data_IF_279641398470
#
_entry.id   IF_279641398470
#
_cell.length_a   1.000
_cell.length_b   1.000
_cell.length_c   1.000
_cell.angle_alpha   90.00
_cell.angle_beta   90.00
_cell.angle_gamma   90.00
#
_symmetry.space_group_name_H-M   'P 1'
#
loop_
_entity.id
_entity.type
_entity.pdbx_description
1 polymer ?
#
# COMPACT_ATOMS: atom_id res chain seq x y z
N UNK A 1 -23.72 -64.94 -23.71
CA UNK A 1 -22.62 -65.36 -22.23
C UNK A 1 -22.26 -63.55 -22.07
N UNK A 2 -22.78 -62.72 -21.47
CA UNK A 2 -21.92 -61.36 -20.95
C UNK A 2 -21.20 -61.65 -20.26
N UNK A 3 -19.63 -61.63 -20.55
CA UNK A 3 -18.30 -61.94 -19.12
C UNK A 3 -18.88 -60.03 -18.82
N UNK A 4 -19.03 -60.29 -17.13
CA UNK A 4 -19.14 -59.42 -16.32
C UNK A 4 -17.72 -59.33 -16.07
N UNK A 5 -16.55 -58.22 -16.67
CA UNK A 5 -15.57 -58.17 -15.75
C UNK A 5 -15.07 -57.57 -14.60
N UNK A 6 -15.30 -59.05 -13.59
CA UNK A 6 -15.60 -58.14 -12.03
C UNK A 6 -14.16 -57.44 -11.91
N UNK A 7 -14.30 -56.31 -11.21
CA UNK A 7 -13.40 -55.32 -11.16
C UNK A 7 -12.46 -55.91 -9.59
N UNK A 8 -11.11 -56.05 -10.08
CA UNK A 8 -10.33 -57.07 -9.33
C UNK A 8 -9.95 -55.90 -7.63
N UNK A 9 -9.93 -56.41 -6.81
CA UNK A 9 -9.86 -55.51 -5.64
C UNK A 9 -8.06 -54.67 -5.58
N UNK A 10 -7.55 -55.05 -6.52
CA UNK A 10 -6.17 -54.24 -6.81
C UNK A 10 -6.34 -53.28 -7.51
N UNK A 11 -7.05 -52.94 -8.49
CA UNK A 11 -7.86 -51.88 -9.34
C UNK A 11 -8.37 -50.84 -8.52
N UNK A 12 -9.14 -51.30 -7.25
CA UNK A 12 -9.84 -50.54 -6.24
C UNK A 12 -8.76 -49.92 -5.89
N UNK A 13 -7.79 -50.39 -5.15
CA UNK A 13 -6.79 -49.91 -4.42
C UNK A 13 -5.87 -48.89 -5.42
N UNK A 14 -5.64 -49.48 -6.52
CA UNK A 14 -4.85 -48.27 -7.43
C UNK A 14 -5.44 -47.18 -7.64
N UNK A 15 -6.69 -47.22 -7.85
CA UNK A 15 -8.30 -46.32 -8.07
C UNK A 15 -7.80 -45.41 -7.12
N UNK A 16 -7.92 -45.40 -5.71
CA UNK A 16 -8.16 -44.75 -4.12
C UNK A 16 -6.92 -44.44 -3.73
N UNK A 17 -5.57 -45.12 -4.47
CA UNK A 17 -4.68 -44.16 -4.27
C UNK A 17 -4.02 -42.89 -5.06
N UNK A 18 -5.21 -43.67 -6.34
CA UNK A 18 -4.82 -42.34 -7.13
C UNK A 18 -5.76 -41.05 -7.34
N UNK A 19 -6.67 -41.39 -6.75
CA UNK A 19 -7.42 -40.32 -6.49
C UNK A 19 -7.16 -39.21 -5.36
N UNK A 20 -6.54 -40.17 -4.11
CA UNK A 20 -5.92 -39.36 -3.17
C UNK A 20 -5.00 -38.54 -3.23
N UNK A 21 -3.73 -39.20 -4.37
CA UNK A 21 -2.97 -38.30 -4.81
C UNK A 21 -3.37 -37.10 -5.43
N UNK A 22 -4.11 -37.04 -6.53
CA UNK A 22 -5.50 -36.11 -7.18
C UNK A 22 -5.49 -34.79 -6.45
N UNK A 23 -6.85 -35.49 -5.02
CA UNK A 23 -7.01 -34.46 -4.30
C UNK A 23 -5.97 -33.88 -3.32
N UNK A 24 -4.51 -34.30 -2.95
CA UNK A 24 -3.76 -33.56 -2.52
C UNK A 24 -3.31 -32.67 -3.47
N UNK A 25 -2.61 -33.08 -4.06
CA UNK A 25 -2.32 -32.03 -5.33
C UNK A 25 -3.05 -30.81 -5.77
N UNK A 26 -4.37 -31.03 -5.84
CA UNK A 26 -5.65 -30.27 -5.91
C UNK A 26 -5.28 -29.45 -4.70
N UNK A 27 -5.62 -29.37 -3.70
CA UNK A 27 -5.32 -28.66 -2.68
C UNK A 27 -4.65 -28.02 -2.19
N UNK A 28 -3.37 -28.35 -2.36
CA UNK A 28 -2.05 -27.51 -2.36
C UNK A 28 -2.23 -26.41 -3.58
N UNK A 29 -2.72 -26.82 -5.06
CA UNK A 29 -2.64 -25.99 -5.83
C UNK A 29 -3.34 -24.70 -5.39
N UNK A 30 -4.69 -25.32 -5.02
CA UNK A 30 -5.63 -24.08 -4.36
C UNK A 30 -5.50 -23.52 -3.47
N UNK A 31 -4.82 -23.51 -2.49
CA UNK A 31 -4.25 -22.91 -1.50
C UNK A 31 -3.01 -21.92 -1.50
N UNK A 32 -1.83 -21.94 -2.68
CA UNK A 32 -1.00 -21.42 -3.42
C UNK A 32 -2.08 -19.92 -4.17
N UNK A 33 -2.99 -20.76 -4.99
CA UNK A 33 -3.68 -19.33 -5.38
C UNK A 33 -4.38 -18.89 -4.66
N UNK A 34 -5.21 -18.97 -3.68
CA UNK A 34 -5.91 -18.52 -2.70
C UNK A 34 -4.92 -17.31 -2.09
N UNK A 35 -3.38 -17.99 -1.81
CA UNK A 35 -2.56 -17.10 -0.79
C UNK A 35 -2.29 -16.00 -2.13
N UNK A 36 -1.87 -16.70 -3.45
CA UNK A 36 -1.81 -15.69 -4.76
C UNK A 36 -2.87 -14.31 -4.92
N UNK A 37 -3.69 -14.72 -5.05
CA UNK A 37 -5.00 -13.91 -5.26
C UNK A 37 -4.92 -12.51 -3.81
N UNK A 38 -4.65 -13.61 -2.51
CA UNK A 38 -5.03 -12.23 -1.50
C UNK A 38 -4.03 -11.32 -1.71
N UNK A 39 -2.38 -11.78 -2.04
CA UNK A 39 -1.30 -10.69 -2.21
C UNK A 39 -1.62 -9.83 -3.38
N UNK A 40 -2.43 -10.33 -4.10
CA UNK A 40 -2.51 -9.14 -5.34
C UNK A 40 -3.57 -8.21 -4.96
N UNK A 41 -4.94 -8.62 -4.37
CA UNK A 41 -5.99 -7.98 -3.96
C UNK A 41 -5.34 -6.68 -2.91
N UNK A 42 -4.54 -7.06 -2.09
CA UNK A 42 -3.65 -6.33 -1.14
C UNK A 42 -2.73 -4.77 -1.85
N UNK A 43 -1.93 -6.08 -2.75
CA UNK A 43 -1.22 -4.79 -3.71
C UNK A 43 -1.77 -3.63 -4.59
N UNK A 44 -2.83 -4.31 -5.27
CA UNK A 44 -3.80 -3.75 -5.98
C UNK A 44 -4.64 -2.12 -4.87
N UNK A 45 -4.82 -2.82 -3.53
CA UNK A 45 -5.35 -1.91 -2.54
C UNK A 45 -4.67 -0.52 -2.56
N UNK A 46 -3.15 -1.17 -1.55
CA UNK A 46 -2.35 0.01 -1.54
C UNK A 46 -2.22 0.53 -2.68
N UNK A 47 -1.77 0.22 -3.81
CA UNK A 47 -1.29 1.16 -5.07
C UNK A 47 -2.25 1.99 -5.44
N UNK A 48 -3.73 1.49 -5.42
CA UNK A 48 -4.50 2.36 -5.40
C UNK A 48 -4.49 3.84 -4.61
N UNK A 49 -4.64 3.39 -3.63
CA UNK A 49 -4.46 4.83 -2.21
C UNK A 49 -3.37 5.39 -2.55
N UNK A 50 -2.30 4.64 -2.48
CA UNK A 50 -1.15 5.55 -2.88
C UNK A 50 -0.87 6.22 -4.26
N UNK A 51 -1.54 6.18 -5.25
CA UNK A 51 -1.73 6.91 -6.26
C UNK A 51 -2.85 8.12 -6.00
N UNK A 52 -3.94 7.87 -5.15
CA UNK A 52 -4.61 8.84 -4.83
C UNK A 52 -4.42 9.69 -3.82
N UNK A 53 -3.15 9.04 -2.85
CA UNK A 53 -3.00 9.90 -1.80
C UNK A 53 -1.23 11.20 -3.17
N UNK A 54 -0.62 10.41 -3.93
CA UNK A 54 -0.23 11.11 -4.94
C UNK A 54 -0.69 12.37 -5.66
N UNK A 55 -2.14 11.65 -6.28
CA UNK A 55 -2.80 12.99 -6.90
C UNK A 55 -3.69 14.20 -6.30
N UNK A 56 -3.76 14.17 -5.06
CA UNK A 56 -4.53 14.73 -3.82
C UNK A 56 -2.87 15.74 -3.57
N UNK A 57 -2.02 15.17 -3.14
CA UNK A 57 -0.89 16.07 -2.73
C UNK A 57 -0.40 16.52 -3.82
N UNK A 58 -0.45 16.13 -5.51
CA UNK A 58 0.47 16.95 -6.48
C UNK A 58 -0.28 18.03 -6.96
N UNK A 59 -1.96 18.13 -6.73
CA UNK A 59 -2.97 18.83 -7.24
C UNK A 59 -2.85 20.15 -6.04
N UNK A 60 -2.52 19.76 -4.77
CA UNK A 60 -2.48 20.73 -3.48
C UNK A 60 -1.26 21.50 -3.90
N UNK A 61 -0.28 20.82 -4.12
CA UNK A 61 1.06 21.76 -4.41
C UNK A 61 1.14 22.47 -5.50
N UNK A 62 0.48 22.01 -6.42
CA UNK A 62 0.44 22.90 -7.96
C UNK A 62 -0.70 23.75 -8.14
N UNK A 63 -1.54 23.69 -7.29
CA UNK A 63 -2.32 24.89 -7.19
C UNK A 63 -2.00 26.44 -7.20
N UNK A 64 -2.60 27.19 -8.46
CA UNK A 64 -2.18 28.18 -8.33
C UNK A 64 -2.03 28.75 -6.36
N UNK A 65 -1.24 29.94 -6.12
CA UNK A 65 -1.35 30.61 -4.99
C UNK A 65 -1.11 29.74 -3.83
N UNK A 66 -1.32 28.42 -4.13
CA UNK A 66 -0.96 27.69 -2.57
C UNK A 66 0.49 27.39 -2.15
N UNK A 67 0.44 28.00 -0.93
CA UNK A 67 1.86 27.92 -0.99
C UNK A 67 1.80 26.61 0.53
N UNK A 68 3.46 26.20 0.98
CA UNK A 68 3.52 25.32 1.61
C UNK A 68 3.70 26.56 2.87
N UNK A 69 2.72 26.06 4.36
CA UNK A 69 2.94 27.60 5.68
C UNK A 69 3.80 26.90 6.78
N UNK A 70 3.90 25.65 6.18
CA UNK A 70 5.01 24.92 7.48
C UNK A 70 4.61 23.45 6.92
N UNK A 71 6.05 22.65 7.33
CA UNK A 71 5.87 21.40 7.28
C UNK A 71 7.26 20.63 8.14
N UNK A 72 6.96 19.56 8.81
CA UNK A 72 7.84 19.18 10.17
C UNK A 72 7.10 18.63 11.47
N UNK A 73 7.67 18.18 11.95
CA UNK A 73 7.32 17.30 13.04
C UNK A 73 6.44 18.06 14.27
N UNK A 74 5.55 17.26 14.89
CA UNK A 74 5.07 17.15 15.84
C UNK A 74 4.44 16.28 16.75
N UNK A 75 4.24 16.41 18.11
CA UNK A 75 3.95 15.29 18.97
C UNK A 75 2.32 15.39 19.45
N UNK A 76 1.89 14.49 18.98
CA UNK A 76 0.16 14.08 18.80
C UNK A 76 0.18 13.84 20.77
N UNK A 77 -1.01 13.71 20.72
CA UNK A 77 -1.88 13.94 22.18
C UNK A 77 -1.60 12.77 22.95
N UNK A 78 -0.70 11.11 22.84
CA UNK A 78 -0.69 10.58 23.33
C UNK A 78 0.72 10.26 23.12
N UNK A 79 1.56 11.13 22.50
CA UNK A 79 3.19 11.38 22.75
C UNK A 79 3.99 10.87 21.37
N UNK A 80 2.72 9.91 20.50
CA UNK A 80 2.95 9.91 19.22
C UNK A 80 4.16 11.00 18.27
N UNK A 81 4.78 10.68 17.47
CA UNK A 81 5.37 10.96 16.01
C UNK A 81 4.54 11.35 15.14
N UNK A 82 4.47 12.39 15.06
CA UNK A 82 3.31 13.02 13.26
C UNK A 82 4.25 14.29 12.79
N UNK A 83 4.33 13.44 11.68
CA UNK A 83 5.05 14.74 10.42
C UNK A 83 4.09 14.88 9.74
N UNK A 84 4.49 16.10 9.44
CA UNK A 84 3.23 17.57 8.86
C UNK A 84 3.62 17.82 8.01
N UNK A 85 2.35 18.46 6.81
CA UNK A 85 2.94 19.37 5.73
C UNK A 85 1.82 20.04 6.15
N UNK A 86 1.49 21.59 5.77
CA UNK A 86 0.33 22.59 5.83
C UNK A 86 0.19 23.57 4.57
N UNK A 87 -1.11 23.70 4.19
CA UNK A 87 -1.15 24.44 2.83
C UNK A 87 -1.74 25.38 3.03
N UNK A 88 -1.23 26.59 1.95
CA UNK A 88 -2.49 27.88 2.36
C UNK A 88 -4.31 27.72 1.96
N UNK A 89 -4.41 26.70 1.51
CA UNK A 89 -5.86 26.60 1.38
C UNK A 89 -6.25 25.79 2.45
N UNK A 90 -5.59 26.09 3.46
CA UNK A 90 -6.13 24.97 4.62
C UNK A 90 -5.90 23.16 4.84
N UNK A 91 -5.51 22.73 3.62
CA UNK A 91 -5.36 21.44 3.74
C UNK A 91 -3.93 21.15 4.57
N UNK A 92 -3.72 20.22 5.08
CA UNK A 92 -2.94 19.60 6.01
C UNK A 92 -2.98 17.98 5.76
N UNK A 93 -1.73 17.38 5.46
CA UNK A 93 -1.51 16.37 5.57
C UNK A 93 -0.65 15.88 6.72
N UNK A 94 -0.99 14.68 7.01
CA UNK A 94 -0.17 14.05 8.52
C UNK A 94 0.26 12.83 8.40
N UNK A 95 1.51 12.37 8.81
CA UNK A 95 1.67 10.84 9.04
C UNK A 95 1.89 10.69 10.51
N UNK A 96 1.17 9.94 10.99
CA UNK A 96 1.31 8.85 12.19
C UNK A 96 2.61 7.85 12.20
N UNK A 97 3.35 7.66 12.77
CA UNK A 97 4.07 6.82 12.98
C UNK A 97 3.73 5.10 13.21
N UNK A 98 2.55 5.83 14.73
CA UNK A 98 1.80 4.57 15.55
C UNK A 98 0.75 3.94 14.58
N UNK A 99 0.01 4.50 13.94
CA UNK A 99 -0.83 3.94 12.70
C UNK A 99 -0.41 3.76 11.05
N UNK A 100 0.42 4.09 11.17
CA UNK A 100 1.07 3.74 9.80
C UNK A 100 0.35 4.25 8.82
N UNK A 101 -0.46 5.70 8.86
CA UNK A 101 -1.25 6.06 8.22
C UNK A 101 -1.15 7.15 7.80
N UNK A 102 -0.97 7.39 6.73
CA UNK A 102 -1.26 9.40 5.86
C UNK A 102 -2.52 9.72 5.97
N UNK A 103 -2.93 10.82 6.64
CA UNK A 103 -4.28 11.31 6.63
C UNK A 103 -4.14 12.91 5.91
N UNK A 104 -5.27 13.30 5.23
CA UNK A 104 -5.67 14.26 4.56
C UNK A 104 -7.14 15.16 5.58
N UNK A 105 -6.50 16.06 6.34
CA UNK A 105 -7.76 17.25 7.29
C UNK A 105 -8.38 15.95 7.84
N UNK A 106 -7.55 15.16 8.71
CA UNK A 106 -7.71 14.26 9.60
C UNK A 106 -8.66 12.51 9.14
N UNK A 107 -8.98 12.96 7.49
CA UNK A 107 -9.44 11.55 7.00
C UNK A 107 -7.95 11.15 6.41
N UNK A 108 -8.48 9.70 6.22
CA UNK A 108 -7.32 8.65 6.28
C UNK A 108 -7.70 8.62 4.17
N UNK A 109 -6.30 8.88 3.61
CA UNK A 109 -6.02 8.44 2.63
C UNK A 109 -4.85 7.40 1.88
N UNK A 110 -3.92 7.07 2.80
CA UNK A 110 -3.30 6.21 2.69
C UNK A 110 -3.22 5.02 4.24
N UNK A 111 -2.56 4.08 4.12
CA UNK A 111 -2.27 3.13 5.01
C UNK A 111 -1.05 2.38 4.91
N UNK A 112 -0.67 1.76 5.80
CA UNK A 112 0.51 0.55 5.73
C UNK A 112 1.44 1.78 5.15
N UNK A 113 1.79 2.44 5.59
CA UNK A 113 2.96 3.21 5.58
C UNK A 113 4.31 2.96 6.44
N UNK A 114 5.23 2.68 6.71
CA UNK A 114 6.46 2.59 7.59
C UNK A 114 6.94 3.83 7.89
N UNK A 115 7.29 4.72 7.27
CA UNK A 115 7.74 5.77 7.39
C UNK A 115 7.66 6.84 6.16
N UNK A 116 7.36 7.81 6.48
CA UNK A 116 7.03 9.17 5.98
C UNK A 116 7.56 10.10 6.45
N UNK A 117 8.14 11.57 5.38
CA UNK A 117 8.48 12.80 5.86
C UNK A 117 8.66 13.90 5.15
N UNK A 118 7.88 14.92 5.48
CA UNK A 118 7.62 15.99 4.72
C UNK A 118 8.92 16.87 4.94
N UNK A 119 9.14 17.01 3.94
CA UNK A 119 10.64 18.16 3.96
C UNK A 119 10.03 19.15 2.88
N UNK A 120 10.50 20.46 3.06
CA UNK A 120 10.24 21.84 2.49
C UNK A 120 11.00 22.54 2.19
N UNK A 121 11.63 22.56 1.20
CA UNK A 121 12.58 23.78 1.05
C UNK A 121 12.40 24.90 0.17
N UNK A 122 12.34 25.91 0.64
CA UNK A 122 12.29 26.95 -0.49
C UNK A 122 13.87 27.58 -0.87
N UNK A 123 13.54 28.02 -1.93
CA UNK A 123 14.86 28.26 -3.23
C UNK A 123 14.55 29.82 -3.85
N UNK A 124 13.39 30.21 -3.91
CA UNK A 124 13.43 31.64 -4.49
C UNK A 124 12.10 31.97 -3.61
N UNK A 125 11.65 33.71 -3.60
CA UNK A 125 10.45 34.09 -3.17
C UNK A 125 9.19 33.70 -3.47
N UNK A 126 9.07 32.97 -4.21
CA UNK A 126 7.85 31.95 -5.01
C UNK A 126 8.17 30.33 -5.76
N UNK A 127 9.45 29.93 -5.06
CA UNK A 127 9.72 28.71 -5.52
C UNK A 127 9.79 27.91 -4.64
N UNK A 128 9.18 26.83 -4.05
CA UNK A 128 9.91 25.64 -3.55
C UNK A 128 9.62 24.20 -3.59
N UNK A 129 10.37 23.14 -3.09
CA UNK A 129 10.22 22.29 -3.21
C UNK A 129 9.97 21.32 -2.69
N UNK A 130 9.00 20.36 -2.43
CA UNK A 130 8.11 19.59 -1.51
C UNK A 130 8.96 18.39 -1.70
N UNK A 131 9.76 17.76 -0.66
CA UNK A 131 10.41 16.07 -0.66
C UNK A 131 9.27 15.35 -0.10
N UNK A 132 8.59 14.16 -0.38
CA UNK A 132 8.11 13.17 -0.04
C UNK A 132 8.83 11.59 0.26
N UNK A 133 9.46 11.92 1.52
CA UNK A 133 10.27 10.41 1.13
C UNK A 133 9.44 9.52 2.45
N UNK A 134 9.22 8.01 1.86
CA UNK A 134 8.17 7.80 2.26
C UNK A 134 8.54 6.02 2.06
N UNK A 135 8.81 4.70 3.10
CA UNK A 135 8.94 3.56 2.54
C UNK A 135 7.69 2.86 3.10
N UNK A 136 7.07 2.07 2.19
CA UNK A 136 6.40 0.56 2.75
C UNK A 136 6.78 -0.49 2.81
N UNK A 137 7.18 -1.28 3.66
CA UNK A 137 7.33 -2.75 3.71
C UNK A 137 6.24 -4.17 3.62
N UNK A 138 5.01 -3.42 2.67
CA UNK A 138 3.77 -4.70 2.70
C UNK A 138 4.53 -5.75 2.15
N UNK A 139 5.31 -5.23 0.87
CA UNK A 139 5.52 -6.73 -0.16
C UNK A 139 6.96 -6.82 -0.09
N UNK A 140 7.96 -8.22 -0.33
CA UNK A 140 8.91 -8.38 -0.12
C UNK A 140 10.21 -7.19 -0.78
N UNK A 141 9.93 -6.02 -1.40
CA UNK A 141 10.89 -4.76 -1.64
C UNK A 141 10.35 -3.98 -0.75
N UNK A 142 11.10 -3.54 0.21
CA UNK A 142 11.08 -2.24 0.16
C UNK A 142 11.46 -1.18 -0.75
N UNK A 143 10.06 -0.34 -0.87
CA UNK A 143 9.88 1.00 -1.74
C UNK A 143 10.42 1.85 -1.12
N UNK A 144 11.85 2.84 -1.17
CA UNK A 144 12.19 3.79 -0.68
C UNK A 144 11.55 4.56 -2.03
N UNK A 145 10.95 5.52 -1.74
CA UNK A 145 10.88 6.68 -2.93
C UNK A 145 10.78 7.95 -2.21
N UNK A 146 11.54 8.69 -3.09
CA UNK A 146 11.02 10.36 -2.92
C UNK A 146 10.46 10.85 -3.96
N UNK A 147 9.45 11.55 -3.70
CA UNK A 147 8.88 11.97 -4.59
C UNK A 147 9.18 13.93 -4.52
N UNK A 148 9.65 14.57 -5.37
CA UNK A 148 9.80 15.63 -5.20
C UNK A 148 8.78 16.66 -6.38
N UNK A 149 8.22 17.88 -5.57
CA UNK A 149 6.69 18.32 -6.60
C UNK A 149 7.99 19.99 -6.64
N UNK A 150 7.26 20.89 -7.22
CA UNK A 150 8.03 22.05 -7.54
C UNK A 150 6.64 22.77 -7.15
N UNK A 151 6.60 23.92 -6.16
CA UNK A 151 5.61 24.91 -5.81
C UNK A 151 5.40 25.47 -7.12
N UNK A 152 4.18 25.71 -7.87
CA UNK A 152 3.90 26.57 -8.89
C UNK A 152 3.85 28.21 -7.96
N UNK A 153 4.08 29.60 -9.00
CA UNK A 153 4.15 30.70 -8.25
C UNK A 153 2.52 31.65 -8.04
#
# INVERSE_FOLDING_TARGET
MKYEKGITTSSVIIYVIAITVVIGTFSVISANFYNSIRTINQKNSYSKKYTEFVSYFAKDVQEDDNKVIAAGETTGSQGEKIEYIKFKNGNIYKYSESTKTIYKNDSVICDNIDTCNFSYTEYDVNKGQVTIEFKSGSFDKTANEALVFYTKK
#
